data_IF_994656568274
#
_entry.id   IF_994656568274
#
_cell.length_a   1.000
_cell.length_b   1.000
_cell.length_c   1.000
_cell.angle_alpha   90.00
_cell.angle_beta   90.00
_cell.angle_gamma   90.00
#
_symmetry.space_group_name_H-M   'P 1'
#
loop_
_entity.id
_entity.type
_entity.pdbx_description
1 polymer ?
#
# COMPACT_ATOMS: atom_id res chain seq x y z
N UNK A 1 19.49 8.69 -31.78
CA UNK A 1 18.08 8.44 -31.91
C UNK A 1 16.85 9.38 -31.16
N UNK A 2 15.72 9.45 -31.57
CA UNK A 2 14.35 9.72 -30.65
C UNK A 2 14.06 8.16 -29.79
N UNK A 3 13.58 8.76 -28.36
CA UNK A 3 13.12 7.43 -27.83
C UNK A 3 12.26 7.21 -27.99
N UNK A 4 11.26 5.91 -28.64
CA UNK A 4 9.98 5.32 -28.63
C UNK A 4 9.54 4.89 -27.66
N UNK A 5 8.25 5.86 -26.68
CA UNK A 5 7.54 5.16 -26.23
C UNK A 5 6.13 4.45 -26.28
N UNK A 6 6.22 3.55 -26.32
CA UNK A 6 5.08 3.18 -26.32
C UNK A 6 4.47 1.98 -25.56
N UNK A 7 3.18 1.36 -25.90
CA UNK A 7 2.76 0.28 -25.08
C UNK A 7 3.63 -1.46 -25.19
N UNK A 8 4.19 -2.12 -24.51
CA UNK A 8 4.96 -3.02 -24.48
C UNK A 8 4.62 -4.56 -25.17
N UNK A 9 4.84 -4.67 -26.28
CA UNK A 9 4.77 -6.31 -27.07
C UNK A 9 6.08 -7.19 -27.00
N UNK A 10 6.00 -8.45 -26.72
CA UNK A 10 6.91 -9.69 -27.28
C UNK A 10 7.61 -10.40 -26.15
N UNK A 11 8.56 -10.52 -25.82
CA UNK A 11 8.62 -11.40 -25.03
C UNK A 11 9.52 -10.64 -23.71
N UNK A 12 8.32 -10.72 -22.26
CA UNK A 12 8.86 -10.23 -21.48
C UNK A 12 10.29 -10.32 -21.08
N UNK A 13 11.14 -10.61 -21.14
CA UNK A 13 12.40 -11.11 -20.28
C UNK A 13 13.20 -10.06 -20.33
N UNK A 14 13.69 -9.26 -21.51
CA UNK A 14 14.32 -8.28 -22.29
C UNK A 14 13.72 -7.03 -21.47
N UNK A 15 12.37 -7.04 -21.16
CA UNK A 15 11.74 -6.06 -20.23
C UNK A 15 12.18 -6.49 -18.30
N UNK A 16 11.74 -7.36 -18.24
CA UNK A 16 12.32 -7.36 -16.44
C UNK A 16 14.00 -7.08 -16.65
N UNK A 17 14.82 -7.67 -17.51
CA UNK A 17 16.22 -7.67 -17.47
C UNK A 17 16.05 -5.65 -17.45
N UNK A 18 15.51 -5.12 -18.24
CA UNK A 18 15.76 -4.04 -18.27
C UNK A 18 15.26 -3.10 -16.73
N UNK A 19 14.10 -3.65 -15.87
CA UNK A 19 13.81 -3.81 -14.84
C UNK A 19 15.08 -3.22 -13.54
N UNK A 20 15.46 -4.88 -13.83
CA UNK A 20 16.35 -5.12 -12.70
C UNK A 20 17.52 -3.87 -13.03
N UNK A 21 18.23 -3.59 -13.85
CA UNK A 21 19.30 -2.91 -14.57
C UNK A 21 18.87 -1.59 -14.01
N UNK A 22 18.03 -1.32 -13.77
CA UNK A 22 17.37 0.28 -13.97
C UNK A 22 17.64 0.78 -12.50
N UNK A 23 17.05 -0.56 -11.67
CA UNK A 23 17.54 -0.70 -9.97
C UNK A 23 18.86 -0.93 -9.26
N UNK A 24 19.76 -1.40 -10.06
CA UNK A 24 21.33 -2.23 -10.21
C UNK A 24 21.20 -3.22 -9.73
N UNK A 25 20.49 -4.06 -9.93
CA UNK A 25 20.36 -5.59 -9.95
C UNK A 25 20.44 -6.38 -11.42
N UNK A 26 20.86 -7.61 -11.52
CA UNK A 26 20.47 -8.66 -12.52
C UNK A 26 19.22 -9.58 -12.52
N UNK A 27 18.60 -9.46 -13.55
CA UNK A 27 17.57 -10.78 -13.63
C UNK A 27 18.25 -12.03 -13.00
N UNK A 28 17.55 -12.57 -12.20
CA UNK A 28 17.84 -14.22 -12.08
C UNK A 28 16.55 -15.46 -12.34
N UNK A 29 17.01 -16.36 -13.35
CA UNK A 29 15.94 -16.78 -13.71
C UNK A 29 14.81 -17.34 -12.40
N UNK A 30 15.12 -18.28 -11.64
CA UNK A 30 13.93 -17.47 -10.32
C UNK A 30 13.08 -16.57 -10.34
N UNK A 31 13.54 -15.56 -9.91
CA UNK A 31 12.73 -14.06 -9.89
C UNK A 31 11.96 -14.35 -10.93
N UNK A 32 12.86 -14.52 -12.26
CA UNK A 32 11.99 -14.33 -13.87
C UNK A 32 10.25 -14.80 -14.03
N UNK A 33 11.06 -16.13 -13.32
CA UNK A 33 9.31 -17.50 -13.22
C UNK A 33 8.35 -16.76 -12.62
N UNK A 34 8.99 -16.09 -11.41
CA UNK A 34 7.77 -15.52 -10.58
C UNK A 34 7.10 -14.24 -10.98
N UNK A 35 8.24 -13.58 -11.84
CA UNK A 35 7.54 -12.03 -12.19
C UNK A 35 6.40 -12.49 -13.29
N UNK A 36 7.05 -13.02 -14.17
CA UNK A 36 6.81 -13.28 -15.64
C UNK A 36 5.22 -14.30 -15.35
N UNK A 37 5.29 -14.58 -14.16
CA UNK A 37 3.81 -15.30 -14.63
C UNK A 37 2.44 -14.82 -13.94
N UNK A 38 2.76 -13.55 -13.04
CA UNK A 38 1.80 -12.30 -12.71
C UNK A 38 1.88 -11.04 -13.65
N UNK A 39 2.86 -11.06 -14.79
CA UNK A 39 3.15 -9.93 -15.14
C UNK A 39 1.60 -9.79 -16.50
N UNK A 40 1.32 -8.43 -16.22
CA UNK A 40 0.08 -8.03 -17.13
C UNK A 40 0.60 -7.14 -18.66
N UNK A 41 1.00 -8.11 -19.32
CA UNK A 41 1.75 -7.43 -20.64
C UNK A 41 1.03 -6.05 -21.98
N UNK A 42 0.08 -6.57 -21.48
CA UNK A 42 -1.62 -5.46 -22.10
C UNK A 42 -1.11 -4.07 -21.21
N UNK A 43 -0.80 -4.05 -20.08
CA UNK A 43 -0.77 -3.22 -19.03
C UNK A 43 0.60 -2.16 -18.87
N UNK A 44 1.72 -2.75 -19.47
CA UNK A 44 3.21 -2.43 -19.81
C UNK A 44 3.21 -1.36 -21.20
N UNK A 45 4.27 -0.84 -20.95
CA UNK A 45 4.95 0.49 -21.35
C UNK A 45 6.30 0.62 -21.76
N UNK A 46 7.32 0.19 -22.43
CA UNK A 46 8.05 0.75 -22.63
C UNK A 46 9.11 1.89 -23.53
N UNK A 47 10.18 2.44 -22.72
CA UNK A 47 10.43 3.22 -23.68
C UNK A 47 11.93 2.55 -24.64
N UNK A 48 11.98 2.50 -25.83
CA UNK A 48 13.14 2.19 -26.80
C UNK A 48 14.09 2.98 -27.22
N UNK A 49 15.22 2.85 -27.08
CA UNK A 49 16.72 3.51 -28.29
C UNK A 49 16.78 2.17 -29.15
N UNK A 50 16.46 2.69 -30.65
CA UNK A 50 16.09 1.24 -31.73
C UNK A 50 15.19 0.06 -30.85
N UNK A 51 15.73 -1.30 -30.39
CA UNK A 51 15.21 -2.45 -30.09
C UNK A 51 15.92 -2.50 -28.54
N UNK A 52 16.34 -1.51 -28.25
CA UNK A 52 16.81 -1.54 -26.86
C UNK A 52 15.74 -1.43 -25.85
N UNK A 53 15.06 -1.96 -25.24
CA UNK A 53 14.49 -1.18 -23.96
C UNK A 53 15.24 -0.41 -22.72
N UNK A 54 14.96 0.53 -22.50
CA UNK A 54 15.51 1.81 -21.78
C UNK A 54 14.65 2.08 -20.53
N UNK A 55 13.84 1.87 -20.39
CA UNK A 55 12.50 2.41 -19.89
C UNK A 55 11.30 1.45 -19.60
N UNK A 56 11.06 1.36 -18.52
CA UNK A 56 9.72 0.33 -18.14
C UNK A 56 9.06 0.98 -17.08
N UNK A 57 7.50 0.33 -17.68
CA UNK A 57 6.55 0.66 -16.79
C UNK A 57 5.07 -0.26 -16.39
N UNK A 58 5.05 -1.14 -15.88
CA UNK A 58 4.11 -1.94 -15.41
C UNK A 58 2.62 -1.45 -14.77
N UNK A 59 1.56 -2.19 -14.56
CA UNK A 59 0.19 -1.81 -13.71
C UNK A 59 -0.12 -3.70 -13.26
N UNK A 60 -0.26 -3.72 -12.25
CA UNK A 60 -1.06 -4.50 -11.93
C UNK A 60 -2.66 -4.09 -11.78
N UNK A 61 -3.92 -5.51 -11.96
CA UNK A 61 -4.90 -4.67 -11.64
C UNK A 61 -5.86 -5.31 -10.85
N UNK A 62 -5.91 -3.97 -9.59
CA UNK A 62 -6.47 -4.22 -8.02
C UNK A 62 -7.63 -4.25 -7.94
N UNK A 63 -8.54 -4.59 -7.11
CA UNK A 63 -9.86 -3.45 -6.25
C UNK A 63 -8.81 -3.40 -4.50
N UNK A 64 -9.03 -1.65 -4.50
CA UNK A 64 -8.78 -1.36 -3.69
C UNK A 64 -9.40 -0.92 -2.41
N UNK A 65 -9.56 -1.49 -1.18
CA UNK A 65 -10.55 -0.96 0.19
C UNK A 65 -10.37 0.96 0.08
N UNK A 66 -11.20 1.13 -0.51
CA UNK A 66 -11.23 3.24 0.00
C UNK A 66 -12.18 3.14 1.12
N UNK A 67 -12.39 3.94 1.69
CA UNK A 67 -13.55 4.07 3.20
C UNK A 67 -15.08 3.84 2.48
N UNK A 68 -15.24 2.95 3.52
CA UNK A 68 -16.55 2.12 3.05
C UNK A 68 -16.92 1.75 1.73
N UNK A 69 -15.77 1.46 0.77
CA UNK A 69 -16.27 0.81 -0.50
C UNK A 69 -14.72 -0.01 -0.74
N UNK A 70 -15.00 -0.82 -2.39
CA UNK A 70 -13.78 -1.01 -2.53
C UNK A 70 -14.00 -0.79 -4.28
N UNK A 71 -13.26 0.05 -5.05
CA UNK A 71 -12.90 0.37 -6.18
C UNK A 71 -11.40 -0.56 -6.90
N UNK A 72 -12.24 -0.53 -8.30
CA UNK A 72 -10.76 -0.86 -9.56
C UNK A 72 -9.48 0.19 -9.25
N UNK A 73 -8.57 -0.05 -9.30
CA UNK A 73 -7.46 0.92 -8.97
C UNK A 73 -5.77 0.11 -10.13
N UNK A 74 -5.32 0.88 -10.25
CA UNK A 74 -4.41 0.19 -11.16
C UNK A 74 -2.82 0.22 -9.93
N UNK A 75 -2.20 -0.48 -9.87
CA UNK A 75 -1.40 -0.84 -8.82
C UNK A 75 0.07 -0.85 -9.99
N UNK A 76 0.60 0.54 -10.17
CA UNK A 76 1.81 1.22 -10.47
C UNK A 76 3.38 0.42 -10.17
N UNK A 77 3.51 0.00 -11.06
CA UNK A 77 4.99 -1.39 -10.59
C UNK A 77 6.21 -1.32 -11.84
N UNK A 78 7.10 -1.71 -11.44
CA UNK A 78 8.36 -1.84 -12.02
C UNK A 78 8.85 -0.58 -13.27
N UNK A 79 8.77 0.14 -12.59
CA UNK A 79 8.34 2.00 -13.26
C UNK A 79 10.28 2.13 -13.09
N UNK A 80 11.06 2.00 -14.59
CA UNK A 80 12.33 2.21 -14.24
C UNK A 80 12.86 2.94 -15.48
N UNK A 81 14.06 4.00 -15.76
CA UNK A 81 14.84 4.42 -16.51
C UNK A 81 16.10 4.18 -16.30
N UNK A 82 16.98 3.26 -17.36
CA UNK A 82 17.86 2.86 -17.41
C UNK A 82 19.17 4.58 -16.84
N UNK A 83 20.00 4.17 -16.04
CA UNK A 83 20.72 5.19 -15.79
C UNK A 83 21.42 6.00 -16.67
N UNK A 84 21.46 5.46 -17.93
CA UNK A 84 22.44 5.69 -19.31
C UNK A 84 21.72 6.85 -19.90
N UNK A 85 20.02 6.68 -19.60
CA UNK A 85 19.16 7.38 -19.89
C UNK A 85 17.90 8.32 -19.67
N UNK A 86 18.65 8.67 -18.21
CA UNK A 86 17.91 9.32 -17.62
C UNK A 86 17.83 10.85 -17.80
N UNK A 87 16.91 11.48 -17.47
CA UNK A 87 16.75 13.48 -17.65
C UNK A 87 16.50 13.48 -19.12
N UNK A 88 16.34 12.58 -19.61
CA UNK A 88 15.22 13.01 -21.37
C UNK A 88 13.98 12.95 -21.52
N UNK A 89 13.48 13.12 -20.30
CA UNK A 89 11.57 12.97 -20.01
C UNK A 89 11.21 11.72 -20.53
N UNK A 90 11.55 10.72 -20.47
CA UNK A 90 11.06 9.45 -20.95
C UNK A 90 9.80 8.94 -19.33
N UNK A 91 10.69 9.45 -18.40
CA UNK A 91 9.29 8.93 -17.47
C UNK A 91 8.48 9.69 -17.51
N UNK A 92 8.41 10.81 -17.81
CA UNK A 92 7.30 11.85 -18.11
C UNK A 92 6.12 10.93 -19.22
N UNK A 93 6.94 10.71 -20.16
CA UNK A 93 5.85 10.32 -21.37
C UNK A 93 5.32 9.23 -21.00
N UNK A 94 6.41 7.99 -20.10
CA UNK A 94 5.57 7.00 -19.95
C UNK A 94 4.82 7.02 -18.79
N UNK A 95 4.42 8.06 -17.57
CA UNK A 95 3.39 8.18 -16.76
C UNK A 95 2.05 9.07 -17.66
N UNK A 96 2.55 9.66 -18.27
CA UNK A 96 1.41 10.02 -19.42
C UNK A 96 0.36 9.24 -19.98
N UNK A 97 1.04 8.56 -20.74
CA UNK A 97 0.05 7.29 -21.58
C UNK A 97 0.14 5.98 -20.28
N UNK A 98 0.51 5.81 -19.02
CA UNK A 98 0.02 5.51 -18.43
C UNK A 98 -1.47 5.83 -17.84
N UNK A 99 -1.42 6.79 -17.26
CA UNK A 99 -2.18 7.38 -16.80
C UNK A 99 -3.46 7.82 -17.62
N UNK A 100 -3.61 8.20 -19.10
CA UNK A 100 -3.95 8.22 -19.75
C UNK A 100 -5.13 6.73 -19.95
N UNK A 101 -3.78 5.74 -20.24
CA UNK A 101 -4.61 4.23 -20.31
C UNK A 101 -5.59 3.79 -18.89
N UNK A 102 -4.76 4.58 -17.73
CA UNK A 102 -6.23 4.04 -16.59
C UNK A 102 -6.95 4.73 -16.70
N UNK A 103 -7.49 5.56 -17.07
CA UNK A 103 -8.70 6.30 -17.35
C UNK A 103 -9.61 5.70 -18.23
N UNK A 104 -8.98 5.65 -19.14
CA UNK A 104 -9.62 4.92 -20.65
C UNK A 104 -10.26 3.70 -20.00
N UNK A 105 -9.58 3.38 -19.20
CA UNK A 105 -10.08 1.55 -18.45
C UNK A 105 -11.31 1.70 -17.48
N UNK A 106 -11.53 3.08 -17.07
CA UNK A 106 -12.16 3.42 -16.07
C UNK A 106 -11.68 3.01 -14.65
N UNK A 107 -10.87 3.33 -14.54
CA UNK A 107 -10.14 3.21 -13.03
C UNK A 107 -9.85 4.19 -12.76
N UNK A 108 -10.78 4.89 -11.17
CA UNK A 108 -10.48 6.23 -10.86
C UNK A 108 -9.20 6.30 -10.19
N UNK A 109 -8.70 5.38 -9.57
CA UNK A 109 -7.27 5.94 -8.79
C UNK A 109 -6.40 5.08 -9.48
N UNK A 110 -4.66 5.56 -9.45
CA UNK A 110 -3.99 4.67 -9.43
C UNK A 110 -3.08 4.84 -7.56
N UNK A 111 -2.34 3.33 -7.46
CA UNK A 111 -1.38 3.64 -6.44
C UNK A 111 -0.10 3.17 -6.89
N UNK A 112 0.99 2.83 -5.50
CA UNK A 112 2.14 2.52 -5.55
C UNK A 112 3.02 2.54 -4.32
N UNK A 113 4.30 1.54 -4.71
CA UNK A 113 5.15 2.14 -3.60
C UNK A 113 5.78 3.01 -4.28
N UNK A 114 6.52 3.43 -3.62
CA UNK A 114 7.58 4.85 -4.14
C UNK A 114 8.76 4.23 -3.71
N UNK A 115 9.85 4.38 -4.54
CA UNK A 115 11.59 4.32 -4.30
C UNK A 115 12.00 5.10 -3.86
N UNK A 116 11.49 6.26 -4.70
CA UNK A 116 11.83 7.93 -4.53
C UNK A 116 10.07 8.72 -4.28
N UNK A 117 10.27 8.69 -3.01
CA UNK A 117 8.81 9.84 -3.14
C UNK A 117 8.68 11.14 -3.49
N UNK A 118 9.86 11.97 -4.03
CA UNK A 118 9.98 12.72 -5.21
C UNK A 118 9.66 12.76 -6.45
N UNK A 119 9.72 11.74 -7.04
CA UNK A 119 9.52 11.01 -8.20
C UNK A 119 8.02 11.19 -8.44
N UNK A 120 7.15 11.02 -7.93
CA UNK A 120 5.69 10.93 -8.27
C UNK A 120 4.65 11.94 -7.49
N UNK A 121 5.53 12.56 -6.71
CA UNK A 121 4.59 13.80 -6.65
C UNK A 121 4.01 14.85 -7.84
N UNK A 122 4.92 14.92 -8.45
CA UNK A 122 5.12 15.68 -9.87
C UNK A 122 4.03 15.02 -11.10
N UNK A 123 3.57 13.79 -10.77
CA UNK A 123 2.43 13.25 -11.88
C UNK A 123 1.45 13.32 -10.82
N UNK A 124 1.33 13.84 -9.38
CA UNK A 124 0.12 13.95 -8.97
C UNK A 124 -0.44 12.94 -8.10
N UNK A 125 0.59 12.23 -7.72
CA UNK A 125 0.31 11.05 -6.39
C UNK A 125 0.50 11.43 -5.03
N UNK A 126 0.09 11.83 -4.17
CA UNK A 126 0.02 12.13 -2.90
C UNK A 126 0.27 10.52 -1.82
N UNK A 127 0.68 11.28 -0.91
CA UNK A 127 1.13 10.07 0.37
C UNK A 127 -0.44 9.84 0.85
N UNK A 128 -0.58 8.53 0.32
CA UNK A 128 -1.62 7.51 0.93
C UNK A 128 -1.94 7.03 2.22
N UNK A 129 -1.07 6.53 2.59
CA UNK A 129 -0.94 5.72 3.62
C UNK A 129 0.43 5.85 4.60
N UNK A 130 0.55 5.64 5.34
CA UNK A 130 1.91 5.57 6.54
C UNK A 130 1.95 3.69 6.93
N UNK A 131 3.32 3.57 6.76
CA UNK A 131 3.40 2.15 7.86
C UNK A 131 4.49 2.08 9.25
N UNK A 132 4.13 1.82 10.32
CA UNK A 132 4.94 1.47 11.42
C UNK A 132 5.87 0.49 11.14
N UNK A 133 7.44 0.60 11.30
CA UNK A 133 8.25 -0.39 11.65
C UNK A 133 8.31 -0.39 13.15
N UNK A 134 8.14 -1.97 13.83
CA UNK A 134 8.68 -2.19 15.02
C UNK A 134 9.61 -3.00 15.43
N UNK A 135 10.66 -2.43 16.56
CA UNK A 135 11.93 -3.25 16.62
C UNK A 135 12.16 -3.78 18.18
N UNK A 136 11.05 -4.72 18.61
CA UNK A 136 10.58 -4.94 20.22
C UNK A 136 11.69 -6.14 20.86
N UNK A 137 12.76 -5.73 21.85
CA UNK A 137 13.38 -6.71 22.79
C UNK A 137 12.31 -7.10 23.54
N UNK A 138 12.40 -8.93 23.57
CA UNK A 138 11.35 -9.57 24.14
C UNK A 138 11.31 -9.65 25.77
N UNK A 139 12.19 -9.56 25.96
CA UNK A 139 12.53 -9.48 27.36
C UNK A 139 11.36 -7.47 28.28
N UNK A 140 11.13 -7.34 26.80
CA UNK A 140 10.30 -5.92 27.41
C UNK A 140 8.85 -5.75 26.57
N UNK A 141 8.32 -7.12 26.39
CA UNK A 141 7.31 -7.40 25.72
C UNK A 141 6.40 -7.27 25.93
N UNK A 142 6.23 -7.40 27.57
CA UNK A 142 4.89 -7.92 28.52
C UNK A 142 3.81 -6.63 28.11
N UNK A 143 2.67 -7.41 28.08
CA UNK A 143 1.14 -7.15 28.02
C UNK A 143 1.10 -6.15 28.95
N UNK A 144 0.51 -4.60 28.50
CA UNK A 144 0.07 -4.17 30.06
C UNK A 144 -0.69 -4.21 30.60
N UNK A 145 -2.03 -5.25 30.32
CA UNK A 145 -3.10 -5.89 30.38
C UNK A 145 -2.79 -7.68 29.92
N UNK A 146 -3.22 -8.60 31.34
CA UNK A 146 -2.78 -9.35 30.72
C UNK A 146 -4.45 -10.25 30.08
N UNK A 147 -3.47 -10.42 28.63
CA UNK A 147 -4.55 -11.13 27.69
C UNK A 147 -4.65 -12.16 27.54
N UNK A 148 -6.14 -12.88 27.65
CA UNK A 148 -6.24 -14.10 28.00
C UNK A 148 -7.25 -14.86 26.51
N UNK A 149 -6.12 -15.91 26.12
CA UNK A 149 -6.32 -16.42 24.10
C UNK A 149 -7.98 -16.38 24.42
N UNK A 150 -8.73 -16.38 23.25
CA UNK A 150 -9.60 -16.42 22.93
C UNK A 150 -10.06 -17.70 21.97
N UNK A 151 -8.36 -17.73 21.57
CA UNK A 151 -8.55 -18.93 20.57
C UNK A 151 -7.19 -20.06 20.69
N UNK A 152 -6.95 -20.63 19.95
CA UNK A 152 -5.64 -20.94 19.62
C UNK A 152 -5.00 -20.90 18.28
N UNK A 153 -3.55 -20.64 18.26
CA UNK A 153 -2.26 -20.53 17.66
C UNK A 153 -2.04 -21.87 16.76
N UNK A 154 -2.00 -22.47 15.62
CA UNK A 154 -1.43 -23.64 15.27
C UNK A 154 -0.40 -23.04 14.21
N UNK A 155 0.46 -24.37 13.91
CA UNK A 155 1.37 -24.15 12.39
C UNK A 155 0.66 -24.44 11.38
N UNK A 156 0.80 -24.43 10.15
CA UNK A 156 0.05 -24.58 8.92
C UNK A 156 1.75 -24.81 8.11
N UNK A 157 1.60 -25.88 7.10
CA UNK A 157 2.47 -25.80 6.15
C UNK A 157 2.24 -24.77 4.61
N UNK A 158 3.21 -24.28 3.90
CA UNK A 158 2.90 -23.58 2.53
C UNK A 158 1.48 -24.00 2.03
N UNK A 159 1.11 -25.71 1.51
CA UNK A 159 0.31 -25.96 0.96
C UNK A 159 -1.27 -24.97 1.88
N UNK A 160 -1.36 -25.28 3.39
CA UNK A 160 -2.56 -25.27 3.48
C UNK A 160 -2.78 -23.44 4.09
N UNK A 161 -1.31 -22.99 4.20
CA UNK A 161 -1.19 -21.31 4.58
C UNK A 161 -1.98 -21.00 2.83
N UNK A 162 -1.66 -21.57 1.85
CA UNK A 162 -2.40 -21.17 0.80
C UNK A 162 -3.61 -21.21 0.44
N UNK A 163 -4.25 -22.58 1.11
CA UNK A 163 -5.96 -22.40 1.30
C UNK A 163 -6.47 -21.37 2.18
N UNK A 164 -5.55 -21.44 3.27
CA UNK A 164 -6.59 -20.32 4.72
C UNK A 164 -6.41 -18.51 4.30
N UNK A 165 -4.88 -18.32 4.10
CA UNK A 165 -4.45 -16.60 4.19
C UNK A 165 -5.62 -15.53 3.24
N UNK A 166 -5.67 -16.68 1.91
CA UNK A 166 -6.47 -15.71 1.12
C UNK A 166 -8.21 -15.39 2.00
N UNK A 167 -8.72 -16.30 2.25
CA UNK A 167 -10.14 -15.93 3.07
C UNK A 167 -9.90 -14.94 4.22
N UNK A 168 -9.08 -15.45 4.91
CA UNK A 168 -8.73 -14.13 5.84
C UNK A 168 -8.48 -12.42 5.51
N UNK A 169 -7.90 -13.04 4.39
CA UNK A 169 -7.14 -11.33 3.91
C UNK A 169 -8.37 -10.92 3.19
N UNK A 170 -9.09 -11.34 2.55
CA UNK A 170 -10.55 -11.06 1.74
C UNK A 170 -11.17 -10.66 2.43
N UNK A 171 -11.62 -11.41 3.86
CA UNK A 171 -12.61 -10.93 4.90
C UNK A 171 -11.94 -9.42 5.48
N UNK A 172 -10.87 -8.94 5.63
CA UNK A 172 -10.41 -8.09 6.32
C UNK A 172 -10.25 -6.91 4.72
N UNK A 173 -10.08 -6.94 3.70
CA UNK A 173 -10.04 -6.05 2.46
C UNK A 173 -11.30 -5.19 2.67
N UNK A 174 -12.19 -5.24 2.81
CA UNK A 174 -13.22 -3.94 2.96
C UNK A 174 -13.43 -3.19 4.18
N UNK A 175 -12.77 -3.70 4.70
CA UNK A 175 -12.87 -3.22 6.62
C UNK A 175 -11.68 -2.02 6.86
N UNK A 176 -10.55 -2.33 5.74
CA UNK A 176 -9.41 -1.47 5.80
C UNK A 176 -9.02 -0.19 4.98
N UNK A 177 -9.21 0.27 5.14
CA UNK A 177 -8.35 1.04 3.49
C UNK A 177 -7.31 1.07 3.24
N UNK A 178 -6.72 0.98 2.07
CA UNK A 178 -5.24 0.66 1.56
C UNK A 178 -4.59 -0.82 1.16
N UNK A 179 -5.43 -1.71 2.03
CA UNK A 179 -5.80 -3.22 1.23
C UNK A 179 -6.16 -3.25 0.05
N UNK A 180 -5.45 -4.26 -1.14
CA UNK A 180 -5.59 -4.69 -2.23
C UNK A 180 -6.31 -5.91 -2.42
N UNK A 181 -6.91 -6.64 -3.38
CA UNK A 181 -7.23 -7.40 -3.42
C UNK A 181 -5.92 -8.72 -4.26
N UNK A 182 -5.64 -10.04 -3.86
CA UNK A 182 -4.58 -10.24 -4.45
C UNK A 182 -5.49 -11.24 -5.07
N UNK A 183 -4.78 -11.62 -6.58
CA UNK A 183 -5.32 -13.10 -7.42
C UNK A 183 -4.55 -14.43 -6.88
N UNK A 184 -5.27 -15.20 -7.36
CA UNK A 184 -4.66 -16.41 -6.93
C UNK A 184 -3.12 -16.61 -7.50
N UNK A 185 -2.90 -16.11 -8.59
CA UNK A 185 -1.36 -16.09 -8.94
C UNK A 185 -0.45 -14.90 -8.23
N UNK A 186 -1.17 -14.01 -7.86
CA UNK A 186 -0.58 -13.13 -6.86
C UNK A 186 0.27 -13.73 -5.47
N UNK A 187 -0.52 -14.70 -5.14
CA UNK A 187 -0.42 -15.56 -3.72
C UNK A 187 1.13 -16.61 -3.95
N UNK A 188 0.61 -16.90 -5.62
CA UNK A 188 1.32 -18.17 -5.76
C UNK A 188 3.05 -17.57 -5.78
N UNK A 189 2.75 -16.27 -6.70
CA UNK A 189 3.72 -15.67 -7.40
C UNK A 189 4.73 -14.92 -6.48
N UNK A 190 3.62 -14.03 -6.32
CA UNK A 190 4.57 -12.99 -5.07
C UNK A 190 4.57 -13.13 -3.52
N UNK A 191 3.44 -13.69 -3.08
CA UNK A 191 3.45 -13.64 -1.86
C UNK A 191 4.02 -15.45 -0.79
N UNK A 192 3.40 -16.81 -1.76
CA UNK A 192 4.25 -17.37 -1.17
C UNK A 192 5.83 -17.87 -1.21
N UNK A 193 6.44 -17.39 -2.66
CA UNK A 193 7.46 -17.69 -2.81
C UNK A 193 8.18 -17.66 -1.51
N UNK A 194 9.42 -18.70 -1.47
CA UNK A 194 10.60 -18.40 -0.19
C UNK A 194 11.62 -18.55 -0.85
N UNK A 195 12.58 -18.43 -1.76
CA UNK A 195 13.71 -18.50 -2.27
C UNK A 195 14.70 -17.54 -1.48
N UNK A 196 15.68 -18.48 -1.19
CA UNK A 196 16.98 -17.93 -0.37
C UNK A 196 17.42 -16.34 -0.15
N UNK A 197 17.27 -16.06 -1.56
CA UNK A 197 18.32 -14.53 -1.47
C UNK A 197 16.95 -13.28 -1.27
N UNK A 198 15.64 -13.70 -1.35
CA UNK A 198 14.60 -12.94 -0.38
C UNK A 198 14.31 -12.91 0.55
N UNK A 199 15.16 -13.86 1.54
CA UNK A 199 15.41 -14.15 3.03
C UNK A 199 16.25 -13.10 3.64
N UNK A 200 16.52 -12.71 2.91
CA UNK A 200 17.51 -11.56 3.89
C UNK A 200 18.97 -11.57 4.84
N UNK A 201 19.38 -13.01 4.95
CA UNK A 201 19.94 -14.14 5.70
C UNK A 201 19.11 -14.54 6.88
N UNK A 202 18.12 -14.49 6.51
CA UNK A 202 16.88 -14.80 7.16
C UNK A 202 16.39 -16.65 7.43
N UNK A 203 16.03 -17.46 8.13
CA UNK A 203 15.54 -19.16 7.74
C UNK A 203 14.34 -19.36 6.51
N UNK A 204 13.59 -19.80 6.56
CA UNK A 204 12.66 -20.42 5.75
C UNK A 204 11.42 -19.40 6.47
N UNK A 205 10.24 -19.12 5.56
CA UNK A 205 8.88 -18.70 6.74
C UNK A 205 8.10 -19.72 6.75
N UNK A 206 7.97 -19.33 8.36
CA UNK A 206 6.91 -20.06 8.91
C UNK A 206 5.41 -19.35 8.79
N UNK A 207 4.78 -20.38 9.05
CA UNK A 207 3.09 -20.00 8.81
C UNK A 207 2.41 -20.11 9.90
N UNK A 208 1.44 -19.45 11.03
CA UNK A 208 0.51 -19.89 11.82
C UNK A 208 -0.43 -19.37 11.36
N UNK A 209 -1.74 -20.19 12.10
CA UNK A 209 -3.42 -19.76 11.85
C UNK A 209 -3.66 -19.64 13.30
N UNK A 210 -4.53 -18.56 13.29
CA UNK A 210 -5.03 -18.39 14.86
C UNK A 210 -6.76 -19.01 14.60
N UNK A 211 -7.65 -19.80 15.12
CA UNK A 211 -8.84 -20.01 14.83
C UNK A 211 -9.56 -19.63 16.22
N UNK A 212 -10.82 -19.14 16.33
CA UNK A 212 -11.68 -18.79 16.96
C UNK A 212 -13.06 -19.79 16.98
N UNK A 213 -13.00 -21.15 18.21
CA UNK A 213 -13.87 -21.78 17.75
C UNK A 213 -13.62 -22.98 16.62
N UNK A 214 -12.49 -22.97 16.45
CA UNK A 214 -11.96 -23.82 14.75
C UNK A 214 -12.20 -22.97 13.78
N UNK A 215 -12.85 -21.95 13.66
CA UNK A 215 -12.92 -21.11 12.66
C UNK A 215 -11.11 -20.16 12.41
N UNK A 216 -11.20 -20.13 11.08
CA UNK A 216 -9.33 -19.58 11.08
C UNK A 216 -10.09 -17.98 11.13
N UNK A 217 -9.31 -17.17 11.66
CA UNK A 217 -9.81 -15.40 11.34
C UNK A 217 -8.48 -14.73 11.73
N UNK A 218 -7.26 -15.27 11.80
CA UNK A 218 -6.04 -15.01 11.39
C UNK A 218 -5.13 -15.45 11.20
N UNK A 219 -3.76 -15.11 11.02
CA UNK A 219 -2.63 -15.72 10.44
C UNK A 219 -1.27 -14.29 10.65
N UNK A 220 -0.45 -15.54 10.46
CA UNK A 220 1.19 -15.05 10.90
C UNK A 220 1.89 -15.58 9.43
N UNK A 221 3.08 -14.75 8.81
CA UNK A 221 3.70 -15.12 8.16
C UNK A 221 5.30 -14.20 9.11
N UNK A 222 6.46 -15.35 9.22
CA UNK A 222 7.26 -14.55 9.70
C UNK A 222 8.65 -15.53 9.57
N UNK A 223 9.82 -14.93 9.70
CA UNK A 223 11.07 -15.55 9.74
C UNK A 223 12.03 -15.37 10.89
N UNK A 224 13.03 -16.39 11.15
CA UNK A 224 13.91 -16.28 12.32
C UNK A 224 15.63 -15.98 11.48
N UNK A 225 16.08 -15.20 12.33
CA UNK A 225 17.46 -14.70 11.43
C UNK A 225 18.10 -15.08 12.72
N UNK A 226 18.61 -16.67 13.06
CA UNK A 226 19.39 -16.91 13.99
C UNK A 226 20.47 -16.38 14.32
N UNK A 227 20.76 -15.88 15.59
CA UNK A 227 22.62 -15.06 16.19
C UNK A 227 22.35 -15.76 17.61
N UNK A 228 23.44 -16.01 17.69
CA UNK A 228 23.92 -16.47 19.32
C UNK A 228 25.26 -16.35 19.99
N UNK A 229 25.43 -15.51 21.09
CA UNK A 229 26.16 -15.48 21.42
C UNK A 229 26.92 -15.70 23.12
N UNK A 230 27.89 -15.51 23.47
CA UNK A 230 28.18 -16.57 24.65
C UNK A 230 27.06 -16.57 25.90
N UNK A 231 26.33 -15.37 26.01
CA UNK A 231 25.32 -15.11 27.11
C UNK A 231 24.28 -16.21 26.54
N UNK A 232 24.02 -16.65 25.10
CA UNK A 232 22.95 -17.16 24.67
C UNK A 232 22.27 -16.59 23.18
N UNK A 233 21.03 -17.24 22.83
CA UNK A 233 20.09 -16.98 21.78
C UNK A 233 19.71 -15.27 21.79
N UNK A 234 20.31 -14.85 20.57
CA UNK A 234 20.27 -13.37 20.39
C UNK A 234 19.22 -13.48 19.17
N UNK A 235 18.33 -14.68 18.50
CA UNK A 235 17.84 -14.48 17.21
C UNK A 235 17.13 -13.75 16.93
N UNK A 236 16.46 -12.93 15.99
CA UNK A 236 15.50 -12.00 15.81
C UNK A 236 14.20 -12.53 14.95
N UNK A 237 13.24 -12.70 15.13
CA UNK A 237 12.35 -12.85 14.62
C UNK A 237 11.44 -11.65 13.88
N UNK A 238 11.56 -12.09 12.63
CA UNK A 238 11.05 -10.63 11.34
C UNK A 238 9.18 -10.93 11.12
N UNK A 239 9.08 -10.28 11.82
CA UNK A 239 7.13 -10.65 11.34
C UNK A 239 7.42 -10.08 9.73
N UNK A 240 6.65 -11.08 8.88
CA UNK A 240 6.47 -10.83 7.20
C UNK A 240 5.07 -10.00 7.14
N UNK A 241 3.90 -10.83 7.32
CA UNK A 241 2.72 -10.21 7.74
C UNK A 241 1.74 -10.88 8.98
N UNK A 242 1.01 -10.11 9.67
CA UNK A 242 0.66 -10.58 10.56
C UNK A 242 -1.14 -9.48 9.97
N UNK A 243 -2.11 -10.45 9.63
CA UNK A 243 -3.61 -9.89 9.27
C UNK A 243 -4.50 -11.29 10.08
N UNK A 244 -5.66 -10.27 11.12
CA UNK A 244 -6.81 -10.65 11.40
C UNK A 244 -7.89 -10.24 10.81
N UNK A 245 -9.48 -10.85 11.12
CA UNK A 245 -10.35 -10.05 11.20
C UNK A 245 -11.34 -9.22 12.10
N UNK A 246 -10.28 -9.62 13.84
CA UNK A 246 -10.55 -9.08 14.62
C UNK A 246 -9.43 -8.95 15.63
N UNK A 247 -9.57 -7.86 16.69
CA UNK A 247 -8.49 -7.35 17.29
C UNK A 247 -8.00 -8.90 18.04
N UNK A 248 -8.95 -9.13 19.03
CA UNK A 248 -8.37 -10.57 19.93
C UNK A 248 -7.69 -11.40 19.47
N UNK A 249 -8.13 -12.11 17.76
CA UNK A 249 -7.10 -12.55 17.42
C UNK A 249 -5.89 -12.09 16.95
N UNK A 250 -6.05 -10.79 16.47
CA UNK A 250 -4.68 -9.80 16.57
C UNK A 250 -3.46 -9.91 17.61
N UNK A 251 -4.49 -9.71 19.26
CA UNK A 251 -3.69 -9.77 20.13
C UNK A 251 -2.87 -11.05 20.66
N UNK A 252 -3.81 -12.36 20.01
CA UNK A 252 -3.28 -13.74 20.31
C UNK A 252 -2.45 -14.20 19.53
N UNK A 253 -2.47 -13.58 18.30
CA UNK A 253 -1.29 -13.77 17.16
C UNK A 253 0.02 -13.04 17.65
N UNK A 254 -0.27 -12.24 18.57
CA UNK A 254 1.03 -10.69 18.92
C UNK A 254 1.73 -11.58 19.75
N UNK A 255 0.63 -12.22 21.00
CA UNK A 255 1.05 -13.29 22.19
C UNK A 255 2.11 -13.90 21.74
N UNK A 256 1.01 -14.91 20.71
CA UNK A 256 2.45 -16.30 19.91
C UNK A 256 3.20 -16.12 19.49
N UNK A 257 3.85 -14.96 18.60
CA UNK A 257 4.89 -14.38 18.25
C UNK A 257 5.86 -13.80 19.60
N UNK A 258 5.43 -13.13 20.38
CA UNK A 258 6.29 -12.72 21.38
C UNK A 258 7.11 -14.11 22.62
N UNK A 259 6.02 -15.04 23.08
CA UNK A 259 5.91 -15.67 23.46
C UNK A 259 7.18 -17.05 22.77
N UNK A 260 7.64 -16.94 21.39
CA UNK A 260 8.33 -17.81 20.96
C UNK A 260 9.61 -17.79 21.67
N UNK A 261 10.75 -19.20 22.19
CA UNK A 261 11.44 -19.24 22.58
C UNK A 261 12.88 -19.09 21.87
N UNK A 262 13.78 -19.00 22.94
CA UNK A 262 15.54 -18.50 21.95
C UNK A 262 15.23 -17.10 20.54
N UNK A 263 14.11 -16.52 21.01
CA UNK A 263 14.03 -15.31 20.43
C UNK A 263 14.53 -13.85 20.98
N UNK A 264 15.19 -13.24 20.97
CA UNK A 264 16.03 -12.00 21.86
C UNK A 264 14.84 -10.74 21.68
N UNK A 265 14.58 -10.15 19.85
CA UNK A 265 14.07 -9.57 19.76
C UNK A 265 12.79 -9.86 18.39
N UNK A 266 11.83 -8.89 18.46
CA UNK A 266 10.95 -9.65 17.38
C UNK A 266 10.70 -7.94 16.50
N UNK A 267 10.89 -8.28 15.08
CA UNK A 267 10.50 -6.99 14.21
C UNK A 267 9.61 -7.01 13.08
N UNK A 268 8.74 -6.15 13.11
CA UNK A 268 7.93 -5.89 12.06
C UNK A 268 8.40 -4.52 11.07
N UNK A 269 8.23 -4.25 9.85
CA UNK A 269 8.55 -2.98 9.35
C UNK A 269 7.43 -2.70 8.48
N UNK A 270 6.80 -3.47 8.28
CA UNK A 270 5.39 -2.86 7.73
C UNK A 270 3.99 -2.98 8.74
N UNK A 271 4.04 -2.44 9.73
CA UNK A 271 2.34 -2.47 10.36
C UNK A 271 1.64 -1.59 10.39
N UNK A 272 0.42 -1.47 10.70
CA UNK A 272 -0.76 -0.18 10.49
C UNK A 272 -0.36 0.37 11.32
N UNK A 273 -0.02 2.21 11.26
CA UNK A 273 0.33 3.33 12.56
C UNK A 273 -0.78 2.95 13.48
N UNK A 274 -1.87 2.67 13.53
CA UNK A 274 -2.72 2.18 14.33
C UNK A 274 -2.95 0.67 15.15
N UNK A 275 -1.89 0.15 14.60
CA UNK A 275 -1.75 -1.35 15.36
C UNK A 275 -1.42 -1.64 16.32
N UNK A 276 -3.14 -2.48 17.38
CA UNK A 276 -3.25 -2.42 18.37
C UNK A 276 -1.82 -2.75 19.78
N UNK A 277 -0.81 -3.59 18.81
CA UNK A 277 0.24 -3.47 19.66
C UNK A 277 1.27 -2.67 20.32
N UNK A 278 0.70 -1.34 19.65
CA UNK A 278 1.61 0.22 20.31
C UNK A 278 0.95 0.41 22.17
N UNK A 279 -0.23 -0.03 21.71
CA UNK A 279 -1.52 0.27 23.51
C UNK A 279 -0.99 -0.87 23.65
N UNK A 280 -1.02 -2.30 23.57
CA UNK A 280 -1.30 -3.28 24.68
C UNK A 280 0.22 -3.79 25.27
N UNK A 281 1.19 -3.11 24.89
CA UNK A 281 2.44 -3.48 25.42
C UNK A 281 2.53 -2.56 26.40
N UNK A 282 3.19 -2.70 27.96
CA UNK A 282 3.47 -2.14 29.35
C UNK A 282 4.26 -0.62 29.08
N UNK A 283 5.06 -1.13 27.84
CA UNK A 283 6.11 -0.20 27.55
C UNK A 283 6.47 0.32 26.07
N UNK A 284 4.98 1.15 25.45
CA UNK A 284 4.81 1.20 24.45
C UNK A 284 6.55 1.97 23.29
N UNK A 285 7.58 2.53 24.42
CA UNK A 285 8.28 2.80 23.92
C UNK A 285 9.50 2.46 23.35
N UNK A 286 9.39 0.71 24.08
CA UNK A 286 10.40 -0.51 23.68
C UNK A 286 9.65 -0.98 21.99
N UNK A 287 9.04 -0.63 21.71
CA UNK A 287 8.81 -0.82 20.01
C UNK A 287 9.22 -0.28 19.50
N UNK A 288 10.21 1.49 19.76
CA UNK A 288 10.61 1.82 18.96
C UNK A 288 10.42 2.01 17.66
N UNK A 289 9.00 2.86 17.92
CA UNK A 289 8.00 2.57 16.56
C UNK A 289 9.09 3.89 15.70
N UNK A 290 9.17 3.51 14.30
CA UNK A 290 9.66 4.26 13.10
C UNK A 290 8.33 4.24 12.45
N UNK A 291 8.28 5.86 11.73
CA UNK A 291 7.09 5.48 10.80
C UNK A 291 7.57 6.26 9.19
N UNK A 292 7.55 5.23 8.25
CA UNK A 292 7.51 6.08 6.88
C UNK A 292 6.35 6.41 5.90
N UNK A 293 6.54 6.36 4.83
CA UNK A 293 5.77 6.58 3.75
C UNK A 293 5.51 4.87 3.02
N UNK A 294 4.31 4.54 2.76
CA UNK A 294 3.89 3.57 2.21
C UNK A 294 3.11 4.16 0.72
N UNK A 295 1.87 3.56 0.80
CA UNK A 295 1.19 3.64 -0.37
C UNK A 295 1.25 5.16 -1.04
N UNK A 296 1.29 5.32 -1.87
CA UNK A 296 0.85 6.80 -2.92
C UNK A 296 -0.41 6.51 -3.38
N UNK A 297 -1.16 7.56 -3.33
CA UNK A 297 -2.45 7.57 -4.52
C UNK A 297 -2.56 8.46 -5.37
N UNK A 298 -2.77 8.62 -6.55
CA UNK A 298 -3.37 8.90 -7.48
C UNK A 298 -4.78 9.22 -7.82
N UNK A 299 -5.36 10.59 -7.84
CA UNK A 299 -6.72 10.42 -8.45
C UNK A 299 -6.47 10.57 -9.89
N UNK A 300 -6.63 9.36 -10.19
CA UNK A 300 -6.76 9.63 -12.14
C UNK A 300 -7.77 10.18 -12.74
N UNK A 301 -9.33 10.00 -11.91
CA UNK A 301 -10.34 10.77 -12.40
C UNK A 301 -11.32 11.29 -11.09
N UNK A 302 -11.47 12.25 -11.67
CA UNK A 302 -11.71 13.07 -9.63
C UNK A 302 -13.33 12.67 -9.49
N UNK A 303 -14.16 12.68 -10.39
CA UNK A 303 -15.42 13.04 -10.23
C UNK A 303 -15.66 10.78 -9.58
N UNK A 304 -15.65 10.34 -10.72
CA UNK A 304 -16.00 8.67 -10.37
C UNK A 304 -14.99 7.98 -9.03
N UNK A 305 -13.76 8.80 -8.55
CA UNK A 305 -12.77 8.63 -7.86
C UNK A 305 -13.42 9.00 -6.02
N UNK A 306 -14.19 10.08 -6.30
CA UNK A 306 -14.85 11.00 -5.24
C UNK A 306 -15.95 10.64 -4.84
N UNK A 307 -16.59 10.09 -6.13
CA UNK A 307 -18.17 9.32 -5.97
C UNK A 307 -18.37 8.13 -5.61
N UNK A 308 -16.92 7.36 -5.65
CA UNK A 308 -16.81 5.58 -5.45
C UNK A 308 -16.35 5.82 -4.18
N UNK A 309 -16.25 6.86 -2.78
CA UNK A 309 -15.94 5.99 -1.47
C UNK A 309 -17.18 6.63 -0.98
N UNK A 310 -17.24 6.19 0.33
CA UNK A 310 -17.77 6.59 1.46
C UNK A 310 -17.12 7.77 2.68
N UNK A 311 -18.29 8.60 2.87
CA UNK A 311 -17.88 9.55 3.73
C UNK A 311 -18.35 9.61 4.95
N UNK A 312 -17.96 10.26 5.95
CA UNK A 312 -18.34 9.66 7.39
C UNK A 312 -19.61 11.01 7.94
N UNK A 313 -19.76 11.93 6.56
CA UNK A 313 -21.78 12.51 7.42
C UNK A 313 -22.04 13.09 6.13
N UNK A 314 -23.10 13.42 6.50
CA UNK A 314 -23.73 14.17 5.43
C UNK A 314 -23.15 15.49 5.28
N UNK A 315 -23.65 16.38 4.17
CA UNK A 315 -22.78 17.73 3.64
C UNK A 315 -22.64 17.95 2.51
N UNK A 316 -22.04 19.37 1.99
CA UNK A 316 -21.84 19.49 0.96
C UNK A 316 -20.32 20.27 1.26
N UNK A 317 -19.37 20.37 0.34
CA UNK A 317 -17.91 20.95 0.07
C UNK A 317 -17.83 21.45 -1.33
N UNK A 318 -17.34 22.73 -1.19
CA UNK A 318 -17.07 22.92 -2.83
C UNK A 318 -15.16 23.09 -3.04
N UNK A 319 -14.58 22.34 -3.66
CA UNK A 319 -13.29 22.48 -3.60
C UNK A 319 -12.77 23.33 -5.21
N UNK A 320 -11.50 24.02 -4.86
CA UNK A 320 -10.91 24.28 -6.49
C UNK A 320 -9.77 23.76 -6.56
N UNK A 321 -9.25 22.50 -7.34
CA UNK A 321 -8.54 21.49 -7.80
C UNK A 321 -7.54 21.96 -8.61
N UNK A 322 -6.52 22.08 -8.17
CA UNK A 322 -5.50 22.06 -9.79
C UNK A 322 -4.97 20.77 -9.51
N UNK A 323 -4.50 20.36 -11.12
CA UNK A 323 -4.21 19.09 -11.60
C UNK A 323 -3.48 19.52 -12.95
N UNK A 324 -1.89 19.81 -12.23
CA UNK A 324 -1.21 20.37 -14.05
C UNK A 324 -0.94 19.06 -14.89
N UNK A 325 -0.34 17.94 -14.28
CA UNK A 325 -0.12 16.39 -15.13
C UNK A 325 -1.79 16.38 -15.86
N UNK A 326 -2.84 16.02 -15.01
CA UNK A 326 -3.84 15.61 -15.79
C UNK A 326 -4.80 16.81 -15.98
N UNK A 327 -5.29 17.58 -16.75
CA UNK A 327 -5.84 18.91 -16.48
C UNK A 327 -7.48 18.69 -16.51
N UNK A 328 -8.08 17.26 -17.31
CA UNK A 328 -9.53 17.23 -16.26
C UNK A 328 -9.93 17.11 -15.31
N UNK A 329 -8.96 16.85 -14.51
CA UNK A 329 -9.35 17.07 -13.08
C UNK A 329 -9.22 18.10 -12.49
N UNK A 330 -8.76 19.48 -13.46
CA UNK A 330 -8.38 20.65 -12.45
C UNK A 330 -9.77 21.29 -12.97
N UNK A 331 -10.20 22.40 -11.74
CA UNK A 331 -11.27 23.04 -11.87
C UNK A 331 -11.92 23.04 -10.44
N UNK A 332 -13.16 23.64 -10.35
CA UNK A 332 -14.29 23.26 -9.55
C UNK A 332 -14.94 22.55 -9.15
N UNK A 333 -15.28 21.46 -8.17
CA UNK A 333 -16.30 20.36 -7.90
C UNK A 333 -16.73 20.50 -6.45
N UNK A 334 -18.07 20.52 -6.77
CA UNK A 334 -19.47 20.20 -6.03
C UNK A 334 -19.22 19.07 -5.46
N UNK A 335 -18.57 18.52 -4.22
CA UNK A 335 -18.92 17.38 -3.34
C UNK A 335 -20.52 17.26 -2.42
N UNK A 336 -21.41 16.85 -2.58
CA UNK A 336 -22.72 16.26 -1.78
C UNK A 336 -23.18 15.22 -1.88
N UNK A 337 -22.99 14.98 -0.56
CA UNK A 337 -23.19 13.89 0.36
C UNK A 337 -24.58 13.59 1.02
N UNK A 338 -25.91 13.04 0.49
CA UNK A 338 -26.98 12.67 1.10
C UNK A 338 -27.41 11.18 1.19
N UNK A 339 -27.85 11.38 2.57
CA UNK A 339 -28.07 9.72 2.56
C UNK A 339 -26.92 8.67 2.59
N UNK A 340 -26.02 9.41 2.90
CA UNK A 340 -24.64 8.36 2.68
C UNK A 340 -24.04 8.30 1.48
N UNK A 341 -24.43 8.87 0.44
CA UNK A 341 -25.24 8.95 -0.99
C UNK A 341 -23.99 10.13 -1.90
N UNK A 342 -22.37 9.93 -2.10
CA UNK A 342 -22.00 11.18 -2.79
C UNK A 342 -22.38 11.38 -4.43
N UNK A 343 -22.64 12.88 -4.43
CA UNK A 343 -22.64 13.36 -5.78
C UNK A 343 -21.53 14.36 -6.12
N UNK A 344 -20.79 14.04 -7.17
CA UNK A 344 -19.28 14.89 -7.64
C UNK A 344 -19.73 15.48 -9.07
N UNK A 345 -20.03 16.84 -9.37
CA UNK A 345 -19.78 17.39 -10.18
C UNK A 345 -19.26 18.65 -10.24
N UNK A 346 -18.56 19.09 -11.61
CA UNK A 346 -18.02 20.62 -11.90
C UNK A 346 -19.30 21.56 -11.32
N UNK A 347 -18.64 22.55 -11.07
CA UNK A 347 -19.64 23.95 -10.73
C UNK A 347 -18.98 24.92 -10.82
N UNK A 348 -19.76 26.22 -10.67
CA UNK A 348 -19.25 27.56 -11.10
C UNK A 348 -19.12 28.01 -9.12
N UNK A 349 -19.96 28.00 -8.61
CA UNK A 349 -19.62 28.75 -6.52
C UNK A 349 -18.37 28.47 -6.63
N UNK A 350 -18.71 29.31 -5.75
CA UNK A 350 -17.58 29.78 -4.86
C UNK A 350 -16.92 28.76 -4.33
N UNK A 351 -15.67 28.34 -4.00
CA UNK A 351 -14.73 27.14 -3.30
C UNK A 351 -14.60 27.67 -2.05
N UNK A 352 -14.36 26.61 -1.04
CA UNK A 352 -14.69 26.42 0.35
C UNK A 352 -13.21 26.82 0.65
N UNK A 353 -12.38 25.66 -0.13
CA UNK A 353 -10.84 25.35 0.19
C UNK A 353 -10.17 25.46 -1.52
N UNK A 354 -9.23 25.46 -1.42
CA UNK A 354 -8.01 25.37 -2.59
C UNK A 354 -7.10 24.31 -2.63
N UNK A 355 -6.39 23.05 -3.41
CA UNK A 355 -5.78 22.11 -3.03
C UNK A 355 -5.02 21.45 -4.37
N UNK A 356 -4.03 21.09 -4.06
CA UNK A 356 -3.62 19.95 -5.52
C UNK A 356 -4.15 18.57 -5.29
N UNK A 357 -4.18 18.31 -6.58
CA UNK A 357 -4.33 16.67 -6.64
C UNK A 357 -3.73 15.66 -6.03
N UNK A 358 -2.76 16.20 -5.68
CA UNK A 358 -1.49 15.36 -4.81
C UNK A 358 -2.16 15.65 -3.01
N UNK A 359 -3.02 16.93 -3.05
CA UNK A 359 -3.51 16.69 -1.53
C UNK A 359 -4.73 15.90 -1.30
N UNK A 360 -5.20 15.93 -2.10
CA UNK A 360 -6.68 15.11 -2.68
C UNK A 360 -6.21 13.28 -2.50
N UNK A 361 -4.89 12.97 -3.04
CA UNK A 361 -4.44 11.58 -3.11
C UNK A 361 -4.15 11.51 -1.75
N UNK A 362 -3.56 12.40 -0.56
CA UNK A 362 -3.13 12.16 0.61
C UNK A 362 -4.27 11.98 1.47
N UNK A 363 -5.49 12.31 1.26
CA UNK A 363 -6.47 12.64 1.96
C UNK A 363 -7.23 11.87 1.47
N UNK A 364 -7.38 10.96 0.49
CA UNK A 364 -7.86 9.85 0.22
C UNK A 364 -8.56 8.77 0.76
N UNK A 365 -7.79 8.49 1.02
CA UNK A 365 -7.82 7.08 2.36
C UNK A 365 -7.99 7.30 3.67
N UNK A 366 -8.20 8.62 3.59
CA UNK A 366 -8.01 9.28 5.39
C UNK A 366 -6.37 9.27 6.29
N UNK A 367 -5.60 8.66 5.43
CA UNK A 367 -4.19 9.22 6.07
C UNK A 367 -3.88 10.65 6.77
N UNK A 368 -4.19 11.55 6.11
CA UNK A 368 -4.25 13.20 6.30
C UNK A 368 -5.70 13.81 6.43
N UNK A 369 -5.58 15.16 7.40
CA UNK A 369 -6.55 15.58 7.21
C UNK A 369 -6.43 17.03 6.46
N UNK A 370 -7.76 17.81 6.17
CA UNK A 370 -6.98 19.02 5.37
C UNK A 370 -6.37 19.64 6.12
N UNK A 371 -6.89 20.01 7.59
CA UNK A 371 -6.54 20.92 8.63
C UNK A 371 -4.94 20.18 8.56
N UNK A 372 -4.64 19.56 8.56
CA UNK A 372 -3.04 18.92 8.76
C UNK A 372 -2.20 19.80 7.74
N UNK A 373 -3.02 19.53 6.59
CA UNK A 373 -2.17 19.99 5.13
C UNK A 373 -2.28 21.71 4.94
N UNK A 374 -3.73 21.94 5.56
CA UNK A 374 -2.99 23.61 5.96
C UNK A 374 -2.24 24.20 6.55
N UNK A 375 -1.86 23.14 7.80
CA UNK A 375 -0.97 23.65 8.62
C UNK A 375 0.22 23.51 7.60
N UNK A 376 0.75 22.95 7.02
CA UNK A 376 1.80 22.27 6.37
C UNK A 376 1.57 23.53 5.02
N UNK A 377 1.00 24.68 4.54
CA UNK A 377 0.49 25.69 3.75
C UNK A 377 0.38 24.92 2.16
N UNK A 378 0.02 23.77 2.39
CA UNK A 378 -0.42 22.79 1.08
C UNK A 378 -1.72 22.90 0.55
N UNK A 379 -3.11 23.56 1.38
CA UNK A 379 -4.40 23.19 0.98
C UNK A 379 -4.57 24.86 1.64
N UNK A 380 -5.20 26.04 0.98
CA UNK A 380 -5.78 26.96 1.32
C UNK A 380 -7.38 27.19 1.95
N UNK A 381 -7.66 27.67 3.20
CA UNK A 381 -9.20 27.89 3.07
C UNK A 381 -9.76 29.19 2.47
N UNK A 382 -10.43 28.93 1.81
CA UNK A 382 -10.80 29.99 1.03
C UNK A 382 -12.78 30.56 1.63
N UNK A 383 -12.74 29.70 2.54
CA UNK A 383 -14.19 30.18 3.36
C UNK A 383 -14.40 29.93 5.04
N UNK A 384 -14.60 31.16 5.65
CA UNK A 384 -14.48 30.21 7.02
C UNK A 384 -15.28 28.79 7.48
N UNK A 385 -14.88 28.01 7.90
CA UNK A 385 -15.03 27.18 8.38
C UNK A 385 -15.10 25.29 7.04
N UNK A 386 -14.47 25.67 6.09
CA UNK A 386 -14.23 24.90 5.03
C UNK A 386 -13.72 23.57 5.23
N UNK A 387 -12.24 23.76 6.08
CA UNK A 387 -11.24 22.83 6.73
C UNK A 387 -12.18 22.00 7.32
N UNK A 388 -12.51 22.63 8.71
CA UNK A 388 -13.06 22.08 9.65
C UNK A 388 -14.77 20.93 8.55
N UNK A 389 -15.37 21.59 8.11
CA UNK A 389 -16.25 20.90 7.05
C UNK A 389 -15.82 19.61 6.03
N UNK A 390 -14.62 19.75 5.58
CA UNK A 390 -14.23 18.85 4.84
C UNK A 390 -13.52 17.54 5.66
N UNK A 391 -12.98 18.08 6.92
CA UNK A 391 -12.47 16.81 7.99
C UNK A 391 -13.58 16.12 8.13
N UNK A 392 -14.36 16.76 8.60
CA UNK A 392 -15.99 16.07 9.16
C UNK A 392 -16.75 14.93 7.95
N UNK A 393 -16.39 15.07 6.46
CA UNK A 393 -16.82 14.62 5.30
C UNK A 393 -15.64 13.32 5.31
N UNK A 394 -14.36 13.73 5.13
CA UNK A 394 -13.48 12.85 4.85
C UNK A 394 -12.69 11.81 5.80
N UNK A 395 -13.15 12.40 6.84
CA UNK A 395 -12.52 11.61 8.12
C UNK A 395 -12.99 10.04 7.93
N UNK A 396 -11.84 8.89 8.65
CA UNK A 396 -12.00 7.73 8.81
C UNK A 396 -11.60 7.15 10.42
N UNK A 397 -12.24 6.04 10.57
CA UNK A 397 -12.36 5.43 12.24
C UNK A 397 -10.74 4.67 12.31
N UNK A 398 -10.16 4.11 10.76
CA UNK A 398 -9.06 3.83 10.94
C UNK A 398 -7.68 4.11 9.82
N UNK A 399 -6.87 4.17 10.38
CA UNK A 399 -5.44 4.37 9.43
C UNK A 399 -5.66 3.46 8.30
N UNK A 400 -5.49 4.37 7.01
CA UNK A 400 -5.16 3.56 6.02
C UNK A 400 -3.98 2.55 5.99
N UNK A 401 -3.67 1.50 5.44
CA UNK A 401 -2.49 0.31 5.65
C UNK A 401 -2.56 -0.18 4.38
N UNK A 402 -1.31 -0.51 3.58
CA UNK A 402 -1.40 -1.48 2.60
C UNK A 402 -0.02 -2.41 2.84
N UNK A 403 -0.29 -3.76 2.84
CA UNK A 403 -0.08 -4.91 3.94
C UNK A 403 1.02 -5.04 3.31
N UNK A 404 1.63 -4.86 1.76
CA UNK A 404 2.53 -5.41 1.20
C UNK A 404 2.79 -4.53 -0.25
N UNK A 405 4.40 -4.95 -0.38
CA UNK A 405 4.65 -3.95 -1.47
C UNK A 405 4.40 -4.60 -2.69
N UNK A 406 4.14 -4.18 -3.99
CA UNK A 406 3.55 -4.79 -5.08
C UNK A 406 4.84 -4.16 -6.71
#
# INVERSE_FOLDING_TARGET
MEIDVRPFSGDPRPFFEAVELAFGERMRDDSYTHYAAIFEADRAIAAYDGDAIVGTAGIFSFDLSVPGATLPAAGVTVVGVLPTHRRRGILRRMMRLQLDAIRERGEPIAILWASEGLIYQRFGYGLGSLHGGVKLDRDRSAFRVPHQPTGSVRFVNADEAARIFPAIHDAVLPRRPGFFSRSPGFWEHEFFPDPEHWRHGAGPAFHVVHATSGAPDGYARYRIKEDWDAAGAKSTLNVVELIATNPDATLDLWRFLIGIDLIGRIEAWNLAVDDPLLLSVAEPRRLRMEVGDALWLRVVDLAPALAGRRYRSDGSLVMEVADEFCPWNAGRWSLTVENGSPRVEPTADAPQLACDITDLGAIYLGAFSFAQLADAARVRELAPGGLARADALFGTDRAPWCPKVF
#
